data_IF_992595642870
#
_entry.id   IF_992595642870
#
_cell.length_a   1.000
_cell.length_b   1.000
_cell.length_c   1.000
_cell.angle_alpha   90.00
_cell.angle_beta   90.00
_cell.angle_gamma   90.00
#
_symmetry.space_group_name_H-M   'P 1'
#
loop_
_entity.id
_entity.type
_entity.pdbx_description
1 polymer ?
#
# COMPACT_ATOMS: atom_id res chain seq x y z
N UNK A 1 22.95 -8.02 7.15
CA UNK A 1 22.92 -7.12 6.15
C UNK A 1 21.69 -7.72 5.20
N UNK A 2 21.16 -6.22 4.80
CA UNK A 2 20.32 -5.93 4.03
C UNK A 2 20.15 -6.10 2.81
N UNK A 3 18.64 -6.72 2.21
CA UNK A 3 18.70 -7.41 0.97
C UNK A 3 18.82 -5.94 -0.37
N UNK A 4 19.81 -6.58 -1.36
CA UNK A 4 19.78 -5.16 -2.38
C UNK A 4 19.01 -4.82 -3.54
N UNK A 5 18.38 -6.53 -3.67
CA UNK A 5 17.28 -6.52 -4.60
C UNK A 5 15.92 -5.96 -4.67
N UNK A 6 15.65 -5.15 -3.11
CA UNK A 6 14.27 -5.18 -2.90
C UNK A 6 14.35 -4.04 -1.38
N UNK A 7 13.54 -2.79 -1.42
CA UNK A 7 13.16 -2.63 -0.22
C UNK A 7 13.04 -3.37 0.97
N UNK A 8 13.30 -2.33 2.02
CA UNK A 8 13.21 -3.23 3.51
C UNK A 8 12.63 -1.89 4.23
N UNK A 9 11.82 -2.57 4.78
CA UNK A 9 10.38 -1.86 5.60
C UNK A 9 11.08 -1.68 7.56
N UNK A 10 11.47 -0.73 8.27
CA UNK A 10 11.49 -0.55 9.35
C UNK A 10 10.22 0.44 9.56
N UNK A 11 10.00 -0.03 11.19
CA UNK A 11 9.40 1.06 11.79
C UNK A 11 10.18 1.71 12.75
N UNK A 12 9.90 2.91 12.61
CA UNK A 12 10.16 3.80 14.05
C UNK A 12 9.36 4.56 15.05
N UNK A 13 9.41 4.31 15.89
CA UNK A 13 8.55 4.43 16.91
C UNK A 13 9.23 5.82 18.11
N UNK A 14 8.39 6.96 17.79
CA UNK A 14 8.43 7.89 18.69
C UNK A 14 7.67 8.40 19.95
N UNK A 15 8.11 8.21 21.01
CA UNK A 15 7.36 8.08 21.88
C UNK A 15 7.54 9.69 22.73
N UNK A 16 6.58 10.04 23.03
CA UNK A 16 6.98 11.29 24.27
C UNK A 16 6.34 11.19 25.62
N UNK A 17 7.04 11.80 26.24
CA UNK A 17 6.43 11.23 27.58
C UNK A 17 6.55 13.22 28.07
N UNK A 18 5.07 13.28 28.29
CA UNK A 18 4.80 14.77 29.05
C UNK A 18 5.50 14.97 30.21
N UNK A 19 5.55 15.75 30.82
CA UNK A 19 6.73 16.19 31.81
C UNK A 19 5.41 16.21 32.92
N UNK A 20 5.73 16.04 34.04
CA UNK A 20 4.89 15.63 35.09
C UNK A 20 4.34 16.73 36.30
N UNK A 21 3.14 16.60 35.79
CA UNK A 21 2.32 18.05 36.58
C UNK A 21 2.18 17.50 38.44
N UNK A 22 2.09 18.43 39.02
CA UNK A 22 1.92 18.26 40.18
C UNK A 22 0.29 19.19 40.57
N UNK A 23 -0.56 19.53 39.51
CA UNK A 23 -1.64 19.76 39.81
C UNK A 23 -2.81 18.89 39.74
N UNK A 24 -3.46 18.76 40.65
CA UNK A 24 -4.78 17.43 40.50
C UNK A 24 -5.62 17.83 39.21
N UNK A 25 -6.11 16.79 38.95
CA UNK A 25 -6.97 16.57 37.86
C UNK A 25 -6.44 17.42 36.25
N UNK A 26 -5.02 17.26 35.99
CA UNK A 26 -4.64 17.63 34.77
C UNK A 26 -4.45 16.52 34.41
N UNK A 27 -4.89 16.41 33.37
CA UNK A 27 -4.78 15.07 32.07
C UNK A 27 -3.84 15.04 31.55
N UNK A 28 -2.53 14.06 31.89
CA UNK A 28 -1.12 14.01 30.84
C UNK A 28 -1.71 12.85 29.91
N UNK A 29 -1.43 13.29 28.72
CA UNK A 29 -1.27 12.67 27.55
C UNK A 29 -0.18 12.00 27.01
N UNK A 30 0.31 10.67 26.59
CA UNK A 30 2.00 10.28 26.46
C UNK A 30 0.92 10.06 24.87
N UNK A 31 1.86 10.47 23.75
CA UNK A 31 1.88 10.06 22.43
C UNK A 31 2.38 9.66 21.72
N UNK A 32 2.55 8.11 20.81
CA UNK A 32 3.26 7.57 20.55
C UNK A 32 3.04 7.33 18.62
N UNK A 33 4.00 7.94 18.09
CA UNK A 33 3.89 7.84 16.89
C UNK A 33 4.62 6.91 16.12
N UNK A 34 4.03 6.29 14.98
CA UNK A 34 5.04 5.29 14.16
C UNK A 34 4.61 5.36 13.25
N UNK A 35 6.09 5.35 12.89
CA UNK A 35 6.38 5.69 11.22
C UNK A 35 7.46 4.77 10.71
N UNK A 36 6.51 4.72 9.48
CA UNK A 36 7.45 3.70 8.33
C UNK A 36 8.85 4.08 7.48
N UNK A 37 9.46 3.72 7.58
CA UNK A 37 10.47 3.91 6.79
C UNK A 37 11.33 3.02 6.06
N UNK A 38 11.43 3.23 4.59
CA UNK A 38 11.75 2.40 3.81
C UNK A 38 12.84 2.66 3.30
N UNK A 39 13.57 1.31 3.44
CA UNK A 39 15.12 2.02 2.78
C UNK A 39 15.15 0.86 1.65
N UNK A 40 15.52 2.30 0.71
CA UNK A 40 15.28 1.50 -0.86
C UNK A 40 16.59 1.18 -1.37
N UNK A 41 17.22 0.36 -1.64
CA UNK A 41 18.35 0.20 -2.15
C UNK A 41 18.98 1.01 -3.34
N UNK A 42 20.60 1.09 -3.52
CA UNK A 42 20.93 1.80 -4.70
C UNK A 42 20.38 1.38 -6.16
N UNK A 43 20.63 -0.04 -5.89
CA UNK A 43 20.10 -0.90 -7.24
C UNK A 43 19.30 -0.91 -8.26
N UNK A 44 18.00 -0.62 -6.96
CA UNK A 44 16.67 -0.55 -7.60
C UNK A 44 15.95 0.81 -6.91
N UNK A 45 17.15 2.01 -6.98
CA UNK A 45 16.32 3.52 -7.14
C UNK A 45 16.02 4.14 -8.84
N UNK A 46 14.33 3.95 -8.80
CA UNK A 46 13.80 4.19 -10.21
C UNK A 46 14.02 5.59 -10.30
N UNK A 47 14.20 6.41 -11.79
CA UNK A 47 14.02 7.58 -11.88
C UNK A 47 12.92 8.04 -11.48
N UNK A 48 12.84 9.53 -10.77
CA UNK A 48 11.30 9.99 -10.53
C UNK A 48 10.62 10.16 -11.66
N UNK A 49 9.41 10.10 -11.14
CA UNK A 49 8.22 9.83 -11.93
C UNK A 49 7.48 8.45 -12.30
N UNK A 50 8.93 7.93 -12.23
CA UNK A 50 8.41 6.59 -12.65
C UNK A 50 7.54 5.61 -11.76
N UNK A 51 6.62 4.84 -12.58
CA UNK A 51 5.81 4.26 -12.38
C UNK A 51 5.56 2.73 -12.38
N UNK A 52 5.88 1.84 -11.30
CA UNK A 52 5.94 0.43 -11.20
C UNK A 52 4.28 -0.28 -10.41
N UNK A 53 3.88 0.64 -10.00
CA UNK A 53 2.23 -0.01 -9.43
C UNK A 53 1.72 -0.70 -9.87
N UNK A 54 1.96 -0.25 -11.80
CA UNK A 54 1.08 -0.68 -12.82
C UNK A 54 1.43 -2.26 -13.12
N UNK A 55 2.45 -3.02 -12.35
CA UNK A 55 2.99 -3.72 -12.65
C UNK A 55 2.25 -5.29 -11.97
N UNK A 56 1.35 -4.47 -11.10
CA UNK A 56 0.51 -5.55 -9.68
C UNK A 56 -0.32 -6.06 -10.83
N UNK A 57 -0.71 -7.29 -9.67
CA UNK A 57 -1.76 -8.54 -10.76
C UNK A 57 -2.44 -8.68 -9.90
N UNK A 58 -3.94 -8.69 -10.11
CA UNK A 58 -5.24 -9.21 -8.96
C UNK A 58 -5.57 -10.61 -9.73
N UNK A 59 -5.63 -11.66 -8.60
CA UNK A 59 -5.90 -13.02 -9.31
C UNK A 59 -7.27 -12.60 -8.51
N UNK A 60 -8.66 -13.32 -9.33
CA UNK A 60 -9.92 -13.60 -8.41
C UNK A 60 -9.20 -15.18 -7.84
N UNK A 61 -9.71 -14.89 -5.96
CA UNK A 61 -9.57 -16.07 -5.55
C UNK A 61 -10.58 -15.80 -4.31
N UNK A 62 -10.79 -17.11 -3.75
CA UNK A 62 -12.28 -17.01 -2.36
C UNK A 62 -12.90 -15.44 -2.65
N UNK A 63 -12.81 -15.10 -1.34
CA UNK A 63 -13.88 -14.00 -1.08
C UNK A 63 -13.31 -12.56 -1.64
N UNK A 64 -12.26 -12.55 -2.73
CA UNK A 64 -11.73 -11.37 -3.24
C UNK A 64 -10.84 -11.76 -4.50
N UNK A 65 -9.53 -11.18 -3.83
CA UNK A 65 -8.61 -10.91 -5.13
C UNK A 65 -7.23 -11.27 -3.81
N UNK A 66 -6.48 -12.12 -4.59
CA UNK A 66 -5.01 -12.01 -4.35
C UNK A 66 -3.98 -10.86 -4.92
N UNK A 67 -3.76 -9.97 -4.14
CA UNK A 67 -2.65 -9.05 -5.29
C UNK A 67 -1.13 -9.19 -5.01
N UNK A 68 -0.52 -9.30 -6.23
CA UNK A 68 0.28 -9.95 -6.63
C UNK A 68 1.57 -8.60 -6.77
N UNK A 69 2.52 -8.61 -5.88
CA UNK A 69 3.14 -7.31 -6.64
C UNK A 69 4.72 -8.16 -6.84
N UNK A 70 5.29 -7.91 -7.96
CA UNK A 70 6.25 -8.62 -8.44
C UNK A 70 7.36 -7.93 -8.45
N UNK A 71 6.88 -6.35 -8.16
CA UNK A 71 8.44 -5.01 -7.89
C UNK A 71 8.57 -5.67 -6.87
N UNK A 72 10.09 -4.63 -7.02
CA UNK A 72 10.85 -4.52 -5.34
C UNK A 72 11.07 -3.10 -4.49
N UNK A 73 9.62 -2.80 -4.50
CA UNK A 73 8.66 -2.03 -3.91
C UNK A 73 7.88 -2.80 -3.28
N UNK A 74 7.52 -1.96 -1.73
CA UNK A 74 6.42 -1.79 -1.12
C UNK A 74 5.12 -0.77 -1.72
N UNK A 75 4.23 -1.74 -1.92
CA UNK A 75 2.89 -1.12 -2.44
C UNK A 75 1.97 -0.75 -1.87
N UNK A 76 1.52 0.10 -0.95
CA UNK A 76 0.42 0.80 -0.45
C UNK A 76 -1.20 0.68 -1.47
N UNK A 77 -1.92 -0.24 -0.89
CA UNK A 77 -3.16 -0.32 -1.52
C UNK A 77 -4.09 0.14 -0.70
N UNK A 78 -5.19 1.49 -1.11
CA UNK A 78 -6.13 1.99 0.02
C UNK A 78 -7.59 1.66 -0.88
N UNK A 79 -7.77 1.52 -1.60
CA UNK A 79 -9.16 1.04 -2.74
C UNK A 79 -9.10 0.15 -3.56
N UNK A 80 -10.46 -0.54 -3.60
CA UNK A 80 -10.28 -1.30 -4.50
C UNK A 80 -12.07 -0.94 -5.01
N UNK A 81 -12.25 -0.68 -6.43
CA UNK A 81 -13.99 -0.18 -6.94
C UNK A 81 -14.34 -0.72 -7.93
N UNK A 82 -15.15 -0.86 -8.82
CA UNK A 82 -15.69 -0.92 -10.00
C UNK A 82 -15.43 0.36 -10.67
N UNK A 83 -15.50 1.55 -10.00
CA UNK A 83 -15.26 2.87 -10.41
C UNK A 83 -14.24 3.11 -9.94
N UNK A 84 -13.34 4.50 -10.66
CA UNK A 84 -12.08 5.33 -10.06
C UNK A 84 -13.04 5.70 -8.71
N UNK A 85 -14.24 6.06 -8.68
CA UNK A 85 -14.60 6.96 -7.54
C UNK A 85 -14.70 5.87 -6.74
N UNK A 86 -15.77 4.92 -6.46
CA UNK A 86 -15.55 3.72 -5.28
C UNK A 86 -14.14 3.66 -4.96
N UNK A 87 -13.45 3.12 -5.69
CA UNK A 87 -11.96 2.80 -5.33
C UNK A 87 -11.04 3.97 -4.60
N UNK A 88 -11.80 5.12 -4.72
CA UNK A 88 -10.85 6.50 -3.73
C UNK A 88 -12.02 6.12 -2.23
N UNK A 89 -13.18 5.79 -1.92
CA UNK A 89 -13.88 5.96 -0.93
C UNK A 89 -14.46 5.71 -0.37
N UNK A 90 -14.62 3.74 -0.83
CA UNK A 90 -15.09 2.84 -0.52
C UNK A 90 -14.58 2.28 0.66
N UNK A 91 -15.33 0.89 1.30
CA UNK A 91 -14.39 0.67 2.67
C UNK A 91 -13.84 -0.61 2.31
N UNK A 92 -12.48 -0.15 1.80
CA UNK A 92 -11.67 -0.93 1.56
C UNK A 92 -10.31 -1.00 2.59
N UNK A 93 -10.14 -2.23 3.20
CA UNK A 93 -9.09 -1.75 4.33
C UNK A 93 -7.75 -2.02 3.76
N UNK A 94 -7.14 -1.08 3.97
CA UNK A 94 -5.52 -0.55 3.58
C UNK A 94 -4.49 -1.82 3.75
N UNK A 95 -4.36 -2.66 2.57
CA UNK A 95 -3.08 -3.08 2.50
C UNK A 95 -1.77 -2.75 2.13
N UNK A 96 -0.52 -3.23 2.91
CA UNK A 96 0.96 -3.08 2.10
C UNK A 96 1.05 -4.10 1.58
N UNK A 97 1.70 -4.30 0.37
CA UNK A 97 1.81 -5.60 -0.28
C UNK A 97 3.43 -5.57 -0.56
N UNK A 98 3.95 -6.28 0.27
CA UNK A 98 5.80 -6.30 0.38
C UNK A 98 6.18 -6.80 -1.11
N UNK A 99 7.83 -6.49 -1.43
CA UNK A 99 8.42 -6.44 -2.65
C UNK A 99 8.23 -8.34 -2.98
N UNK A 100 7.72 -8.66 -4.29
CA UNK A 100 7.74 -9.84 -4.90
C UNK A 100 7.00 -10.98 -4.06
N UNK A 101 5.70 -10.26 -3.18
CA UNK A 101 4.96 -11.24 -2.56
C UNK A 101 3.45 -11.10 -2.43
N UNK A 102 2.55 -11.51 -2.59
CA UNK A 102 0.88 -11.42 -2.46
C UNK A 102 0.35 -11.25 -1.33
N UNK A 103 -0.79 -10.76 -1.39
CA UNK A 103 -1.69 -10.43 0.19
C UNK A 103 -2.85 -10.80 -0.42
N UNK A 104 -4.31 -11.82 0.60
CA UNK A 104 -4.90 -11.84 -0.13
C UNK A 104 -5.88 -10.61 0.45
N UNK A 105 -7.02 -9.95 -0.40
CA UNK A 105 -8.08 -9.21 0.58
C UNK A 105 -9.55 -9.48 -0.09
N UNK A 106 -10.12 -8.94 1.14
CA UNK A 106 -11.77 -9.31 0.88
C UNK A 106 -11.87 -8.04 -0.07
N UNK A 107 -12.86 -8.68 -1.03
CA UNK A 107 -13.59 -7.61 -1.95
C UNK A 107 -14.69 -8.43 -2.89
N UNK A 108 -15.75 -7.20 -3.29
CA UNK A 108 -16.68 -7.97 -4.26
C UNK A 108 -15.91 -8.11 -5.53
N UNK A 109 -16.62 -8.93 -6.70
CA UNK A 109 -15.72 -9.06 -8.45
C UNK A 109 -15.90 -8.14 -8.83
N UNK A 110 -14.97 -7.70 -9.42
CA UNK A 110 -15.70 -6.34 -10.14
C UNK A 110 -15.33 -6.82 -12.04
N UNK A 111 -15.86 -6.48 -12.87
CA UNK A 111 -15.39 -7.32 -14.57
C UNK A 111 -14.48 -6.05 -15.09
N UNK A 112 -14.20 -4.81 -14.16
CA UNK A 112 -13.31 -3.58 -14.25
C UNK A 112 -12.89 -3.26 -13.13
N UNK A 113 -11.71 -3.70 -12.76
CA UNK A 113 -11.70 -3.64 -11.23
C UNK A 113 -10.55 -2.08 -11.29
N UNK A 114 -10.26 -0.96 -10.41
CA UNK A 114 -9.97 0.13 -10.35
C UNK A 114 -9.37 -0.14 -9.07
N UNK A 115 -8.11 0.37 -8.71
CA UNK A 115 -7.32 0.29 -7.65
C UNK A 115 -6.46 1.55 -7.95
N UNK A 116 -6.76 1.92 -5.90
CA UNK A 116 -6.36 3.69 -5.70
C UNK A 116 -4.73 2.90 -4.97
N UNK A 117 -3.56 3.57 -5.05
CA UNK A 117 -2.70 3.41 -4.40
C UNK A 117 -1.95 4.48 -3.63
N UNK A 118 -0.92 4.44 -3.04
CA UNK A 118 -0.68 5.44 -2.05
C UNK A 118 1.02 5.47 -2.62
N UNK A 119 1.35 6.96 -3.91
CA UNK A 119 2.73 6.76 -4.54
C UNK A 119 3.75 7.21 -3.73
N UNK A 120 5.50 7.34 -3.91
CA UNK A 120 6.06 8.38 -2.88
C UNK A 120 5.63 9.46 -2.29
N UNK A 121 4.89 10.31 -3.40
CA UNK A 121 5.11 11.95 -3.23
C UNK A 121 3.44 12.09 -2.30
N UNK A 122 3.02 10.71 -1.78
CA UNK A 122 1.88 11.16 -0.93
C UNK A 122 0.33 10.93 -2.40
N UNK A 123 0.67 10.95 -3.13
CA UNK A 123 -0.74 10.87 -4.25
C UNK A 123 -1.12 9.75 -4.12
N UNK A 124 -2.34 9.63 -4.24
CA UNK A 124 -2.93 8.42 -4.68
C UNK A 124 -3.84 8.17 -6.43
N UNK A 125 -2.99 7.88 -7.24
CA UNK A 125 -3.03 7.45 -8.65
C UNK A 125 -3.99 6.04 -9.03
N UNK A 126 -5.06 6.35 -9.53
CA UNK A 126 -5.90 4.96 -10.08
C UNK A 126 -5.34 4.44 -11.26
N UNK A 127 -5.52 3.08 -10.75
CA UNK A 127 -4.61 2.00 -11.88
C UNK A 127 -6.45 1.78 -12.32
N UNK A 128 -6.81 1.46 -13.82
CA UNK A 128 -7.83 0.27 -14.23
C UNK A 128 -7.26 -0.79 -14.73
N UNK A 129 -7.54 -1.74 -14.61
CA UNK A 129 -7.52 -3.14 -14.38
C UNK A 129 -8.44 -3.86 -15.52
N UNK A 130 -7.45 -5.04 -16.18
CA UNK A 130 -8.66 -5.60 -17.46
C UNK A 130 -8.34 -7.11 -16.85
N UNK A 131 -9.32 -7.52 -17.03
CA UNK A 131 -9.06 -9.51 -16.47
C UNK A 131 -9.32 -10.09 -18.11
N UNK A 132 -9.31 -11.15 -17.71
CA UNK A 132 -9.13 -12.44 -18.38
C UNK A 132 -8.91 -13.79 -17.38
N UNK A 133 -10.03 -14.59 -17.37
CA UNK A 133 -9.62 -16.13 -16.85
C UNK A 133 -9.43 -15.73 -15.44
N UNK A 134 -9.95 -14.74 -14.94
CA UNK A 134 -9.64 -14.73 -12.79
C UNK A 134 -8.43 -13.76 -13.04
N UNK A 135 -7.60 -13.45 -13.93
CA UNK A 135 -6.30 -12.60 -13.86
C UNK A 135 -6.49 -11.04 -14.22
N UNK A 136 -6.39 -10.38 -13.59
CA UNK A 136 -6.44 -8.75 -13.92
C UNK A 136 -5.02 -8.18 -14.16
N UNK A 137 -5.04 -7.28 -15.08
CA UNK A 137 -3.52 -6.48 -15.17
C UNK A 137 -3.90 -4.87 -15.34
N UNK A 138 -3.04 -4.44 -15.05
CA UNK A 138 -3.22 -3.06 -15.56
C UNK A 138 -2.49 -1.95 -16.58
N UNK A 139 -1.69 -3.73 -17.23
CA UNK A 139 -0.62 -2.90 -18.34
C UNK A 139 -1.20 -2.58 -19.70
N UNK A 140 -0.97 -1.64 -19.89
CA UNK A 140 -1.52 -0.86 -20.93
C UNK A 140 -0.98 -1.55 -22.26
N UNK A 141 -2.03 -1.60 -23.36
CA UNK A 141 -2.07 -2.29 -24.61
C UNK A 141 -0.29 -1.06 -25.32
#
# INVERSE_FOLDING_TARGET
QLPQDRETLFYFNLREIPPRSDKPNVLQIALQTKIKLFYRPKAIVAAPGTVWQDQLVLHEEGNGYRIENPTPYYITVIGLGNTPKQSESGAFEVVMVAPKSSVQVKSARYATPYLTYINDYGGRPVLKFTCTGGRCSAKKA
#
